data_IF_714425642592
#
_entry.id   IF_714425642592
#
_cell.length_a   1.000
_cell.length_b   1.000
_cell.length_c   1.000
_cell.angle_alpha   90.00
_cell.angle_beta   90.00
_cell.angle_gamma   90.00
#
_symmetry.space_group_name_H-M   'P 1'
#
loop_
_entity.id
_entity.type
_entity.pdbx_description
1 polymer ?
#
# COMPACT_ATOMS: atom_id res chain seq x y z
N UNK A 1 -9.42 15.37 -5.27
CA UNK A 1 -8.73 14.44 -3.97
C UNK A 1 -8.97 13.26 -5.56
N UNK A 2 -8.01 12.88 -6.55
CA UNK A 2 -7.54 12.08 -7.03
C UNK A 2 -7.93 10.56 -6.20
N UNK A 3 -8.97 10.23 -7.03
CA UNK A 3 -8.69 8.61 -6.58
C UNK A 3 -7.87 7.49 -6.77
N UNK A 4 -6.94 7.52 -5.68
CA UNK A 4 -5.93 6.46 -5.97
C UNK A 4 -6.72 5.04 -6.19
N UNK A 5 -6.25 4.62 -7.62
CA UNK A 5 -6.36 3.24 -8.28
C UNK A 5 -5.55 1.85 -8.35
N UNK A 6 -4.64 2.25 -7.91
CA UNK A 6 -3.05 0.80 -7.69
C UNK A 6 -2.38 1.70 -6.98
N UNK A 7 -1.79 0.92 -5.76
CA UNK A 7 -0.66 1.59 -4.87
C UNK A 7 0.59 0.31 -5.20
N UNK A 8 1.57 0.57 -5.45
CA UNK A 8 2.89 -0.31 -4.99
C UNK A 8 3.98 0.13 -3.68
N UNK A 9 3.71 -1.06 -2.89
CA UNK A 9 4.56 -1.34 -1.92
C UNK A 9 5.66 -2.01 -1.73
N UNK A 10 6.84 -1.23 -1.49
CA UNK A 10 8.12 -1.76 -1.53
C UNK A 10 8.24 -2.04 0.11
N UNK A 11 8.78 -3.12 0.66
CA UNK A 11 8.88 -3.57 2.11
C UNK A 11 10.38 -3.37 2.59
N UNK A 12 10.63 -2.92 3.59
CA UNK A 12 11.85 -3.48 4.97
C UNK A 12 11.50 -3.75 5.75
N UNK A 13 12.31 -4.57 6.78
CA UNK A 13 11.73 -4.92 8.23
C UNK A 13 10.88 -4.20 9.05
N UNK A 14 11.71 -2.58 8.58
CA UNK A 14 10.59 -1.83 9.88
C UNK A 14 9.62 -0.65 8.73
N UNK A 15 10.19 -0.08 7.45
CA UNK A 15 10.04 0.76 6.67
C UNK A 15 9.24 0.45 5.46
N UNK A 16 8.39 0.62 5.07
CA UNK A 16 7.51 0.47 3.80
C UNK A 16 7.37 1.61 3.01
N UNK A 17 7.78 1.80 1.74
CA UNK A 17 7.44 2.99 0.73
C UNK A 17 6.37 2.27 0.31
N UNK A 18 5.22 3.72 0.45
CA UNK A 18 4.01 3.09 -0.77
C UNK A 18 4.28 4.69 -1.56
N UNK A 19 3.74 3.58 -2.98
CA UNK A 19 3.71 4.78 -4.74
C UNK A 19 2.28 4.16 -5.01
N UNK A 20 1.34 5.18 -5.06
CA UNK A 20 0.00 5.40 -5.67
C UNK A 20 -0.06 6.35 -6.50
N UNK A 21 -0.88 5.68 -7.49
CA UNK A 21 -1.13 6.29 -8.89
C UNK A 21 -2.75 6.75 -9.16
N UNK A 22 -3.22 7.98 -9.65
CA UNK A 22 -4.78 8.08 -9.85
C UNK A 22 -5.20 7.43 -11.35
N UNK A 23 -6.22 7.82 -11.70
CA UNK A 23 -6.97 6.98 -12.95
C UNK A 23 -6.01 7.42 -14.54
N UNK A 24 -4.98 8.69 -14.01
CA UNK A 24 -4.49 8.84 -15.82
C UNK A 24 -2.82 8.49 -15.45
N UNK A 25 -3.00 7.46 -14.41
CA UNK A 25 -1.60 6.78 -14.12
C UNK A 25 -0.43 7.84 -13.22
N UNK A 26 -1.01 8.68 -12.97
CA UNK A 26 0.09 9.78 -12.06
C UNK A 26 0.02 9.83 -11.26
N UNK A 27 1.52 10.02 -10.30
CA UNK A 27 1.92 9.70 -8.92
C UNK A 27 1.04 10.19 -8.32
N UNK A 28 0.20 10.13 -7.14
CA UNK A 28 -0.96 11.49 -6.10
C UNK A 28 -0.23 11.10 -4.71
N UNK A 29 0.59 9.78 -4.49
CA UNK A 29 0.73 8.87 -3.33
C UNK A 29 2.45 8.32 -3.04
N UNK A 30 3.53 9.26 -2.78
CA UNK A 30 5.18 8.72 -2.86
C UNK A 30 4.84 9.41 -0.87
N UNK A 31 4.93 7.86 0.22
CA UNK A 31 5.49 8.01 1.35
C UNK A 31 5.90 6.97 1.93
N UNK A 32 7.05 7.63 2.45
CA UNK A 32 7.60 6.12 3.70
C UNK A 32 6.70 6.28 4.73
N UNK A 33 6.80 4.70 5.13
CA UNK A 33 5.52 4.91 6.21
C UNK A 33 6.60 4.02 7.39
N UNK A 34 6.29 3.46 8.85
CA UNK A 34 6.75 2.65 9.56
C UNK A 34 5.27 1.90 9.57
N UNK A 35 5.53 0.13 9.90
CA UNK A 35 4.20 -0.56 10.42
C UNK A 35 2.62 0.02 10.52
N UNK A 36 2.63 0.33 12.05
CA UNK A 36 1.58 1.36 12.12
C UNK A 36 1.02 2.23 11.51
N UNK A 37 1.72 3.33 10.93
CA UNK A 37 0.94 4.30 9.77
C UNK A 37 0.73 3.35 8.76
N UNK A 38 1.47 2.64 8.38
CA UNK A 38 1.08 1.80 6.84
C UNK A 38 -0.41 0.80 7.27
N UNK A 39 -0.52 0.79 8.92
CA UNK A 39 -1.86 -0.35 8.91
C UNK A 39 -3.05 0.61 8.90
N UNK A 40 -2.73 1.52 9.95
CA UNK A 40 -3.77 2.57 9.94
C UNK A 40 -3.84 3.18 8.39
N UNK A 41 -2.96 3.65 7.31
CA UNK A 41 -3.68 4.33 6.11
C UNK A 41 -4.35 3.38 5.45
N UNK A 42 -4.15 1.66 5.33
CA UNK A 42 -4.62 0.91 4.74
C UNK A 42 -5.95 0.57 5.46
N UNK A 43 -6.20 0.78 6.88
CA UNK A 43 -7.76 0.75 7.21
C UNK A 43 -8.70 2.08 6.85
N UNK A 44 -8.07 2.83 6.41
CA UNK A 44 -8.92 4.14 6.13
C UNK A 44 -8.89 4.62 4.43
N UNK A 45 -8.00 3.77 4.21
CA UNK A 45 -7.78 3.56 2.28
C UNK A 45 -9.19 2.73 1.60
N UNK A 46 -9.63 3.56 0.95
CA UNK A 46 -10.99 2.73 0.04
C UNK A 46 -9.98 1.03 -0.70
N UNK A 47 -10.82 0.22 -0.74
CA UNK A 47 -10.83 -0.81 -1.32
C UNK A 47 -10.06 -0.42 -2.73
N UNK A 48 -8.71 -0.91 -3.11
CA UNK A 48 -7.63 -0.38 -4.48
C UNK A 48 -6.94 -1.79 -4.29
N UNK A 49 -6.36 -1.92 -5.71
CA UNK A 49 -5.43 -2.78 -5.80
C UNK A 49 -4.08 -2.67 -5.56
N UNK A 50 -3.39 -3.66 -4.48
CA UNK A 50 -1.76 -3.25 -4.39
C UNK A 50 -0.78 -3.80 -4.68
N UNK A 51 -0.26 -3.60 -5.11
CA UNK A 51 1.27 -4.83 -6.01
C UNK A 51 2.11 -4.27 -4.90
N UNK A 52 2.62 -5.55 -4.28
CA UNK A 52 3.44 -5.67 -3.50
C UNK A 52 5.40 -6.63 -3.67
N UNK A 53 6.19 -5.58 -3.38
CA UNK A 53 7.25 -6.40 -3.90
C UNK A 53 7.24 -7.76 -3.13
N UNK A 54 8.28 -8.46 -3.99
CA UNK A 54 8.40 -10.25 -3.35
C UNK A 54 9.18 -9.98 -2.89
N UNK A 55 9.22 -10.36 -1.00
CA UNK A 55 10.21 -10.51 0.07
C UNK A 55 10.05 -11.57 1.06
N UNK A 56 10.50 -12.46 1.93
CA UNK A 56 10.04 -13.03 3.02
C UNK A 56 8.60 -12.87 3.76
N UNK A 57 8.60 -11.52 3.86
CA UNK A 57 6.99 -10.69 4.27
C UNK A 57 5.64 -10.51 3.57
N UNK A 58 6.31 -10.95 2.11
CA UNK A 58 4.92 -10.10 1.24
C UNK A 58 3.73 -11.20 1.64
N UNK A 59 3.83 -12.28 1.38
CA UNK A 59 2.70 -12.58 1.90
C UNK A 59 1.73 -12.62 2.93
N UNK A 60 2.65 -12.01 4.32
CA UNK A 60 1.92 -11.83 5.80
C UNK A 60 1.11 -10.21 5.15
N UNK A 61 1.75 -9.69 4.51
CA UNK A 61 1.62 -8.60 4.09
C UNK A 61 0.13 -8.48 3.52
N UNK A 62 0.38 -9.38 2.08
CA UNK A 62 -0.77 -9.86 1.42
C UNK A 62 -2.55 -10.02 2.48
N UNK A 63 -1.82 -11.03 3.04
CA UNK A 63 -3.23 -11.08 3.68
C UNK A 63 -4.05 -10.42 4.69
N UNK A 64 -2.88 -9.78 5.38
CA UNK A 64 -3.00 -8.18 6.08
C UNK A 64 -4.20 -7.78 4.94
N UNK A 65 -3.64 -7.11 4.23
CA UNK A 65 -4.26 -5.89 3.26
C UNK A 65 -5.69 -7.07 3.07
N UNK A 66 -5.63 -7.81 2.22
CA UNK A 66 -6.68 -8.30 1.79
C UNK A 66 -7.89 -8.74 2.96
N UNK A 67 -7.67 -8.39 4.22
CA UNK A 67 -8.47 -8.52 5.85
C UNK A 67 -9.20 -7.17 5.83
N UNK A 68 -8.65 -5.99 5.22
CA UNK A 68 -9.24 -4.55 4.99
C UNK A 68 -10.18 -4.76 3.64
N UNK A 69 -9.94 -5.23 2.75
CA UNK A 69 -10.68 -5.65 1.63
C UNK A 69 -9.58 -4.93 0.25
N UNK A 70 -8.65 -5.05 0.56
CA UNK A 70 -7.48 -4.60 -0.33
C UNK A 70 -7.59 -5.77 -1.41
#
# INVERSE_FOLDING_TARGET
MDKIIRIGMDTSKHVFQLHGVNGEEKPVLRKKMRRKEMIDFFTTCPPTLVAIEACGGSHHWARLLASFGH
#
